data_IF_147126654865
#
_entry.id   IF_147126654865
#
_cell.length_a   1.000
_cell.length_b   1.000
_cell.length_c   1.000
_cell.angle_alpha   90.00
_cell.angle_beta   90.00
_cell.angle_gamma   90.00
#
_symmetry.space_group_name_H-M   'P 1'
#
loop_
_entity.id
_entity.type
_entity.pdbx_description
1 polymer ?
#
# COMPACT_ATOMS: atom_id res chain seq x y z
N UNK A 1 -1.76 -10.01 -13.53
CA UNK A 1 -2.99 -8.54 -14.02
C UNK A 1 -4.31 -9.59 -14.18
N UNK A 2 -5.66 -8.80 -14.26
CA UNK A 2 -6.76 -9.14 -14.50
C UNK A 2 -7.13 -8.82 -16.08
N UNK A 3 -7.54 -9.84 -16.83
CA UNK A 3 -7.61 -9.76 -18.53
C UNK A 3 -9.24 -9.95 -18.53
N UNK A 4 -10.19 -10.04 -19.34
CA UNK A 4 -11.24 -10.29 -19.55
C UNK A 4 -11.20 -11.63 -20.18
N UNK A 5 -10.12 -12.60 -19.93
CA UNK A 5 -9.93 -13.96 -19.94
C UNK A 5 -9.03 -15.12 -19.30
N UNK A 6 -8.99 -14.10 -17.48
CA UNK A 6 -8.66 -14.80 -16.61
C UNK A 6 -6.98 -13.54 -16.42
N UNK A 7 -6.92 -14.46 -15.22
CA UNK A 7 -5.72 -13.92 -14.51
C UNK A 7 -4.09 -14.07 -15.11
N UNK A 8 -3.74 -13.13 -15.66
CA UNK A 8 -2.67 -13.42 -16.39
C UNK A 8 -1.32 -13.62 -15.15
N UNK A 9 -1.30 -14.59 -14.73
CA UNK A 9 0.28 -14.58 -13.76
C UNK A 9 1.39 -14.35 -14.23
N UNK A 10 1.99 -13.21 -14.11
CA UNK A 10 3.44 -12.52 -14.63
C UNK A 10 4.32 -12.22 -13.97
N UNK A 11 5.05 -11.63 -13.98
CA UNK A 11 6.09 -11.06 -13.37
C UNK A 11 6.33 -9.32 -13.77
N UNK A 12 6.77 -8.90 -12.45
CA UNK A 12 6.97 -6.88 -12.17
C UNK A 12 8.62 -7.22 -12.31
N UNK A 13 9.43 -6.50 -13.01
CA UNK A 13 10.60 -6.03 -12.69
C UNK A 13 10.70 -4.88 -11.88
N UNK A 14 10.92 -4.66 -10.80
CA UNK A 14 12.17 -4.21 -9.96
C UNK A 14 13.05 -3.88 -9.70
N UNK A 15 13.27 -2.33 -9.46
CA UNK A 15 14.79 -1.70 -10.01
C UNK A 15 14.76 -0.64 -9.06
N UNK A 16 16.47 -0.89 -8.52
CA UNK A 16 16.66 0.40 -7.99
C UNK A 16 17.80 1.40 -8.83
N UNK A 17 17.77 2.42 -8.85
CA UNK A 17 18.78 3.22 -9.60
C UNK A 17 18.95 4.38 -8.82
N UNK A 18 20.34 5.08 -9.47
CA UNK A 18 20.66 6.76 -9.01
C UNK A 18 20.12 7.64 -9.32
N UNK A 19 20.18 8.46 -8.28
CA UNK A 19 19.40 9.59 -8.78
C UNK A 19 20.13 10.46 -9.52
N UNK A 20 21.38 10.72 -10.03
CA UNK A 20 22.14 11.66 -10.30
C UNK A 20 22.35 11.19 -11.89
N UNK A 21 22.16 9.84 -12.11
CA UNK A 21 22.86 9.71 -13.73
C UNK A 21 21.58 8.53 -13.86
N UNK A 22 20.68 7.73 -13.12
CA UNK A 22 19.42 6.96 -13.78
C UNK A 22 20.34 5.85 -13.75
N UNK A 23 21.73 5.28 -13.28
CA UNK A 23 21.73 4.07 -13.78
C UNK A 23 21.33 3.06 -12.36
N UNK A 24 20.89 1.93 -13.02
CA UNK A 24 19.88 1.13 -12.33
C UNK A 24 21.38 0.28 -11.31
N UNK A 25 21.10 -0.22 -10.33
CA UNK A 25 21.90 -0.59 -9.38
C UNK A 25 21.46 -1.84 -8.56
N UNK A 26 20.45 -1.96 -8.52
CA UNK A 26 19.55 -3.56 -8.50
C UNK A 26 18.57 -3.47 -9.36
N UNK A 27 18.61 -5.14 -9.16
CA UNK A 27 17.16 -5.55 -10.03
C UNK A 27 17.03 -6.70 -10.09
N UNK A 28 15.39 -7.29 -9.90
CA UNK A 28 14.59 -8.66 -10.14
C UNK A 28 13.40 -8.54 -10.36
N UNK A 29 13.45 -9.77 -10.76
CA UNK A 29 11.70 -9.87 -11.06
C UNK A 29 11.08 -10.24 -10.05
N UNK A 30 9.73 -9.99 -9.69
CA UNK A 30 8.55 -10.47 -8.72
C UNK A 30 7.47 -11.36 -9.31
N UNK A 31 7.54 -12.45 -8.79
CA UNK A 31 6.07 -12.83 -9.43
C UNK A 31 4.36 -12.81 -8.44
N UNK A 32 4.41 -12.13 -7.32
CA UNK A 32 3.59 -11.94 -6.60
C UNK A 32 2.87 -10.78 -6.71
N UNK A 33 1.96 -10.63 -6.30
CA UNK A 33 0.90 -9.61 -6.49
C UNK A 33 1.06 -8.10 -5.58
N UNK A 34 2.06 -8.17 -5.05
CA UNK A 34 2.42 -7.12 -3.97
C UNK A 34 3.81 -7.20 -3.93
N UNK A 35 4.63 -5.30 -4.19
CA UNK A 35 5.82 -5.63 -4.46
C UNK A 35 6.50 -5.02 -2.67
N UNK A 36 5.34 -5.27 -1.85
CA UNK A 36 5.84 -5.07 -0.03
C UNK A 36 7.29 -6.14 -0.16
N UNK A 37 6.85 -7.39 -0.48
CA UNK A 37 7.81 -8.09 0.08
C UNK A 37 9.46 -8.16 -0.19
N UNK A 38 9.28 -7.22 -1.50
CA UNK A 38 10.68 -6.92 -2.22
C UNK A 38 11.59 -6.04 -1.59
N UNK A 39 10.93 -5.30 -1.17
CA UNK A 39 11.59 -4.10 -0.46
C UNK A 39 13.28 -4.31 -0.30
N UNK A 40 12.91 -5.30 1.04
CA UNK A 40 13.86 -5.81 1.79
C UNK A 40 15.30 -6.51 1.37
N UNK A 41 14.55 -7.33 0.47
CA UNK A 41 16.01 -7.92 -0.25
C UNK A 41 16.44 -6.84 -1.21
N UNK A 42 15.90 -6.45 -1.76
CA UNK A 42 16.24 -5.44 -2.51
C UNK A 42 17.16 -3.92 -2.12
N UNK A 43 16.76 -3.70 -0.69
CA UNK A 43 17.88 -2.48 -0.19
C UNK A 43 18.90 -3.55 0.55
N UNK A 44 19.01 -5.21 0.61
CA UNK A 44 20.32 -5.44 1.58
C UNK A 44 20.74 -6.12 -0.29
N UNK A 45 20.35 -6.55 -0.90
CA UNK A 45 21.03 -6.16 -2.64
C UNK A 45 21.81 -4.83 -2.51
N UNK A 46 21.76 -3.68 -2.74
CA UNK A 46 22.07 -2.46 -2.85
C UNK A 46 23.08 -2.52 -1.57
N UNK A 47 22.66 -2.60 -0.58
CA UNK A 47 23.39 -2.62 0.32
C UNK A 47 24.77 -3.27 0.58
N UNK A 48 24.70 -4.37 0.75
CA UNK A 48 26.03 -5.42 -0.08
C UNK A 48 26.73 -4.50 -0.74
N UNK A 49 26.20 -4.38 -1.96
CA UNK A 49 26.73 -3.84 -3.28
C UNK A 49 27.66 -2.33 -2.59
N UNK A 50 26.99 -1.54 -2.05
CA UNK A 50 27.50 -0.12 -2.09
C UNK A 50 27.61 -0.03 -0.93
N UNK A 51 28.40 -0.74 -0.10
CA UNK A 51 28.41 -0.77 2.08
C UNK A 51 29.25 0.27 2.45
N UNK A 52 29.95 1.35 1.44
CA UNK A 52 30.63 2.20 1.83
C UNK A 52 30.17 3.49 1.78
N UNK A 53 29.00 3.98 0.94
CA UNK A 53 28.04 4.58 0.79
C UNK A 53 26.78 4.53 0.81
N UNK A 54 26.36 3.43 1.55
CA UNK A 54 24.72 3.25 1.54
C UNK A 54 24.57 3.62 2.81
N UNK A 55 25.54 4.00 3.70
CA UNK A 55 24.48 4.92 4.68
C UNK A 55 24.55 5.98 4.75
N UNK A 56 25.18 7.25 3.70
CA UNK A 56 24.96 8.33 3.68
C UNK A 56 23.88 8.54 2.30
N UNK A 57 23.32 7.66 1.72
CA UNK A 57 22.37 7.91 0.64
C UNK A 57 20.84 7.91 1.33
N UNK A 58 19.65 8.87 0.63
CA UNK A 58 18.46 8.44 1.27
C UNK A 58 17.77 7.28 0.10
N UNK A 59 16.91 6.77 0.11
CA UNK A 59 16.13 5.80 -0.30
C UNK A 59 14.76 6.50 -0.52
N UNK A 60 14.05 6.38 -1.34
CA UNK A 60 12.95 6.50 -2.14
C UNK A 60 11.68 5.49 -2.58
N UNK A 61 10.75 4.92 -2.41
CA UNK A 61 10.30 4.05 -2.79
C UNK A 61 8.58 4.58 -3.28
N UNK A 62 7.90 3.62 -4.30
CA UNK A 62 6.74 3.66 -4.33
C UNK A 62 5.43 3.02 -3.62
N UNK A 63 4.16 3.57 -3.57
CA UNK A 63 3.38 3.32 -2.47
C UNK A 63 3.32 1.71 -2.54
N UNK A 64 3.82 1.34 -3.52
CA UNK A 64 3.53 -0.40 -3.67
C UNK A 64 4.55 -1.02 -2.44
N UNK A 65 5.67 -0.97 -2.02
CA UNK A 65 6.28 -0.90 -1.23
C UNK A 65 5.91 -0.88 0.56
N UNK A 66 4.95 0.62 0.31
CA UNK A 66 4.19 0.63 1.92
C UNK A 66 3.68 -0.61 2.45
N UNK A 67 4.35 -0.67 3.49
CA UNK A 67 3.56 -2.12 4.84
C UNK A 67 4.64 -1.57 6.25
N UNK A 68 3.43 -1.31 7.07
CA UNK A 68 3.88 -1.80 8.44
C UNK A 68 5.13 -2.36 8.92
N UNK A 69 5.36 -3.65 8.21
CA UNK A 69 6.55 -4.50 8.39
C UNK A 69 7.90 -3.44 7.88
N UNK A 70 7.70 -3.18 6.69
CA UNK A 70 9.15 -2.63 5.71
C UNK A 70 9.20 -1.19 6.62
N UNK A 71 8.02 -0.81 7.04
CA UNK A 71 8.26 0.95 7.68
C UNK A 71 8.93 0.32 9.05
N UNK A 72 8.81 -0.93 9.83
CA UNK A 72 9.33 -1.06 11.24
C UNK A 72 10.85 -1.44 10.95
N UNK A 73 11.17 -2.38 9.72
CA UNK A 73 12.37 -2.93 8.98
C UNK A 73 13.07 -1.52 8.99
N UNK A 74 12.98 -0.24 8.03
CA UNK A 74 13.63 0.97 8.01
C UNK A 74 13.55 1.39 8.87
N UNK A 75 12.74 2.09 10.23
CA UNK A 75 13.23 2.49 11.21
C UNK A 75 13.73 2.10 12.11
N UNK A 76 14.12 0.43 12.00
CA UNK A 76 14.83 -0.72 13.09
C UNK A 76 16.41 -0.67 12.23
N UNK A 77 16.65 -0.76 10.82
CA UNK A 77 17.55 -0.63 10.29
C UNK A 77 18.60 0.62 10.06
N UNK A 78 17.30 1.55 11.02
CA UNK A 78 18.25 3.53 10.65
C UNK A 78 18.16 4.06 9.37
N UNK A 79 17.34 3.30 8.24
CA UNK A 79 17.84 3.72 6.92
C UNK A 79 16.62 5.10 6.76
N UNK A 80 17.41 6.28 6.18
CA UNK A 80 16.81 7.38 5.57
C UNK A 80 16.13 7.09 4.58
N UNK A 81 14.84 6.98 4.60
CA UNK A 81 13.74 6.39 3.69
C UNK A 81 12.33 7.29 3.72
N UNK A 82 12.03 7.39 2.64
CA UNK A 82 10.53 8.06 1.93
C UNK A 82 9.95 7.03 1.24
N UNK A 83 8.70 6.49 2.06
CA UNK A 83 8.17 5.65 1.19
C UNK A 83 6.44 6.37 1.19
N UNK A 84 5.98 6.31 -0.14
CA UNK A 84 4.77 6.90 0.26
C UNK A 84 3.34 5.54 0.28
N UNK A 85 2.38 6.15 1.25
CA UNK A 85 1.22 5.46 1.29
C UNK A 85 0.06 5.87 0.21
N UNK A 86 -0.35 5.02 -0.38
CA UNK A 86 -1.34 5.07 -1.15
C UNK A 86 -2.50 6.16 -0.81
N UNK A 87 -3.01 6.60 0.77
CA UNK A 87 -3.14 8.06 0.65
C UNK A 87 -2.57 9.26 0.79
N UNK A 88 -1.53 9.25 0.69
CA UNK A 88 -0.48 10.32 0.52
C UNK A 88 -0.84 11.45 -0.52
N UNK A 89 -1.37 11.43 -1.83
CA UNK A 89 -1.90 12.35 -2.65
C UNK A 89 -3.30 12.72 -1.96
N UNK A 90 -3.89 12.33 -0.95
CA UNK A 90 -4.89 13.22 -0.41
C UNK A 90 -4.30 13.80 0.16
N UNK A 91 -3.60 14.01 1.35
CA UNK A 91 -3.43 14.62 2.00
C UNK A 91 -2.13 15.75 1.76
N UNK A 92 -1.59 15.93 0.23
CA UNK A 92 -0.71 16.67 -0.01
C UNK A 92 -1.84 17.55 -0.61
N UNK A 93 -1.26 18.84 -0.36
CA UNK A 93 -2.35 20.32 -0.90
C UNK A 93 -2.38 20.39 -2.45
N UNK A 94 -0.37 19.91 -3.23
CA UNK A 94 -0.58 20.12 -4.71
C UNK A 94 -1.37 19.17 -5.39
N UNK A 95 -2.08 18.03 -4.87
CA UNK A 95 -3.33 17.25 -5.43
C UNK A 95 -4.81 17.65 -5.21
N UNK A 96 -4.80 18.64 -4.14
CA UNK A 96 -6.67 19.04 -3.87
C UNK A 96 -7.26 18.99 -5.55
N UNK A 97 -6.93 19.57 -6.30
CA UNK A 97 -7.31 20.12 -7.70
C UNK A 97 -7.21 18.80 -8.78
N UNK A 98 -6.79 17.68 -8.04
CA UNK A 98 -5.82 16.26 -9.42
C UNK A 98 -7.61 15.80 -9.22
N UNK A 99 -8.06 15.59 -8.50
CA UNK A 99 -10.06 15.53 -9.58
C UNK A 99 -10.82 15.77 -10.48
N UNK A 100 -9.93 16.94 -10.58
CA UNK A 100 -10.36 17.71 -12.01
C UNK A 100 -9.85 17.03 -12.97
N UNK A 101 -9.00 16.39 -13.41
CA UNK A 101 -8.35 15.63 -14.39
C UNK A 101 -8.67 14.34 -14.98
N UNK A 102 -9.97 13.74 -13.68
CA UNK A 102 -10.21 12.29 -13.85
C UNK A 102 -11.14 11.93 -15.33
N UNK A 103 -10.35 11.09 -16.21
CA UNK A 103 -11.09 10.21 -17.44
C UNK A 103 -12.94 10.46 -16.83
N UNK A 104 -13.29 10.79 -18.48
CA UNK A 104 -15.37 10.36 -18.07
C UNK A 104 -15.15 8.63 -17.17
N UNK A 105 -14.90 8.06 -17.95
CA UNK A 105 -14.93 6.11 -17.83
C UNK A 105 -14.68 5.84 -16.02
N UNK A 106 -13.56 6.91 -15.11
CA UNK A 106 -13.80 6.81 -13.94
C UNK A 106 -14.58 7.56 -12.88
N UNK A 107 -15.28 8.20 -14.30
CA UNK A 107 -17.37 9.36 -13.59
C UNK A 107 -18.11 8.13 -13.23
N UNK A 108 -17.99 6.68 -13.58
CA UNK A 108 -19.23 5.89 -13.97
C UNK A 108 -18.98 5.45 -12.12
N UNK A 109 -17.72 5.39 -11.62
CA UNK A 109 -17.67 5.38 -10.15
C UNK A 109 -17.78 6.35 -9.85
N UNK A 110 -18.67 7.73 -9.92
CA UNK A 110 -19.65 8.68 -9.24
C UNK A 110 -20.27 7.64 -8.29
N UNK A 111 -19.99 7.54 -7.27
CA UNK A 111 -20.75 7.09 -5.61
C UNK A 111 -22.56 6.71 -6.14
N UNK A 112 -22.92 5.42 -6.78
CA UNK A 112 -23.86 5.10 -6.52
C UNK A 112 -24.92 4.79 -4.88
N UNK A 113 -25.19 6.02 -4.78
CA UNK A 113 -26.03 5.98 -2.97
C UNK A 113 -26.28 4.94 -3.22
N UNK A 114 -25.91 3.72 -2.89
CA UNK A 114 -26.55 2.52 -2.41
C UNK A 114 -27.30 3.21 -1.07
N UNK A 115 -28.64 2.91 -1.38
CA UNK A 115 -29.67 3.20 -0.58
C UNK A 115 -29.44 2.06 1.00
N UNK A 116 -29.03 2.63 2.25
CA UNK A 116 -28.51 1.76 3.43
C UNK A 116 -29.51 0.70 3.40
N UNK A 117 -29.01 -0.72 2.88
CA UNK A 117 -30.08 -1.93 3.20
C UNK A 117 -29.93 -2.54 4.39
N UNK A 118 -29.33 -2.57 5.21
CA UNK A 118 -29.02 -2.52 6.42
C UNK A 118 -28.49 -1.82 7.79
N UNK A 119 -28.51 -1.60 8.74
CA UNK A 119 -28.15 -1.27 10.04
C UNK A 119 -26.94 -1.54 10.15
N UNK A 120 -26.17 -0.38 10.43
CA UNK A 120 -24.67 -0.20 10.84
C UNK A 120 -24.73 0.00 12.39
N UNK A 121 -23.52 -0.18 12.96
CA UNK A 121 -23.18 -0.11 14.44
C UNK A 121 -23.54 1.44 14.54
N UNK A 122 -23.35 2.31 14.01
CA UNK A 122 -23.93 4.15 14.65
C UNK A 122 -25.45 3.64 14.79
N UNK A 123 -26.21 3.23 14.42
CA UNK A 123 -27.69 2.97 14.35
C UNK A 123 -28.20 2.39 15.81
N UNK A 124 -27.38 1.82 16.39
CA UNK A 124 -26.83 0.84 17.93
C UNK A 124 -27.19 1.79 18.96
N UNK A 125 -27.77 2.62 19.77
CA UNK A 125 -27.03 3.82 21.00
C UNK A 125 -26.82 2.83 21.99
N UNK A 126 -26.11 3.45 22.76
CA UNK A 126 -24.97 3.00 24.04
C UNK A 126 -25.69 3.88 25.03
N UNK A 127 -25.85 2.99 25.86
CA UNK A 127 -26.42 3.52 26.96
C UNK A 127 -25.62 3.68 28.28
N UNK A 128 -24.81 4.90 28.66
CA UNK A 128 -23.44 4.98 29.46
C UNK A 128 -23.99 4.71 30.69
N UNK A 129 -25.14 4.84 31.36
CA UNK A 129 -25.38 4.33 32.79
C UNK A 129 -24.72 2.73 33.07
N UNK A 130 -25.58 1.78 32.04
CA UNK A 130 -25.34 0.41 32.15
C UNK A 130 -24.29 -0.25 31.34
N UNK A 131 -23.49 0.44 30.46
CA UNK A 131 -22.79 -0.27 29.19
C UNK A 131 -23.54 -0.97 28.38
N UNK A 132 -24.75 -1.10 28.36
CA UNK A 132 -25.46 -1.82 27.46
C UNK A 132 -25.51 -0.76 26.38
N UNK A 133 -26.30 -2.31 25.34
CA UNK A 133 -26.19 -1.27 24.04
C UNK A 133 -27.66 -1.10 23.18
N UNK A 134 -28.58 -0.79 23.14
CA UNK A 134 -30.14 -0.70 22.51
C UNK A 134 -30.09 -0.41 20.82
N UNK A 135 -30.43 -2.14 20.47
CA UNK A 135 -30.99 -1.67 18.88
C UNK A 135 -32.27 -1.06 18.40
N UNK A 136 -32.33 -0.55 17.05
CA UNK A 136 -33.23 0.41 16.50
C UNK A 136 -34.44 -0.09 16.84
N UNK A 137 -34.84 -1.62 17.50
CA UNK A 137 -36.07 -2.26 17.56
C UNK A 137 -36.28 -1.92 19.22
N UNK A 138 -35.56 -0.81 19.99
CA UNK A 138 -36.33 -0.57 21.26
C UNK A 138 -35.31 -1.71 22.29
N UNK A 139 -34.50 -2.90 21.86
CA UNK A 139 -34.23 -4.66 22.64
C UNK A 139 -32.79 -3.60 23.26
N UNK A 140 -32.24 -4.51 24.38
CA UNK A 140 -31.40 -4.41 24.85
C UNK A 140 -30.29 -5.79 24.52
N UNK A 141 -29.04 -5.17 24.06
CA UNK A 141 -27.40 -6.23 24.01
C UNK A 141 -27.28 -6.58 24.91
N UNK A 142 -26.75 -7.79 25.35
CA UNK A 142 -25.19 -8.03 25.93
C UNK A 142 -24.44 -7.76 26.04
N UNK A 143 -23.50 -7.69 26.63
CA UNK A 143 -21.83 -7.67 26.07
C UNK A 143 -21.32 -8.95 26.32
N UNK A 144 -20.73 -9.80 25.23
CA UNK A 144 -19.70 -10.84 25.02
C UNK A 144 -18.83 -10.47 25.26
N UNK A 145 -18.13 -9.75 24.40
CA UNK A 145 -16.59 -9.50 24.83
C UNK A 145 -16.22 -8.19 25.36
N UNK A 146 -15.74 -8.09 26.43
CA UNK A 146 -14.93 -6.52 26.84
C UNK A 146 -13.53 -6.30 26.26
N UNK A 147 -13.32 -5.38 25.50
CA UNK A 147 -12.07 -5.05 25.33
C UNK A 147 -11.18 -5.96 24.00
N UNK A 148 -11.95 -6.52 22.96
CA UNK A 148 -11.42 -7.45 21.97
C UNK A 148 -10.64 -6.25 21.30
N UNK A 149 -9.51 -7.08 20.91
CA UNK A 149 -7.87 -6.72 20.30
C UNK A 149 -8.34 -7.02 18.77
N UNK A 150 -8.33 -6.44 17.94
CA UNK A 150 -7.82 -6.98 16.79
C UNK A 150 -6.52 -6.50 16.69
N UNK A 151 -6.10 -8.05 15.35
CA UNK A 151 -4.33 -7.47 15.01
C UNK A 151 -4.04 -6.13 14.64
N UNK A 152 -4.36 -5.40 13.87
CA UNK A 152 -4.65 -4.12 13.94
C UNK A 152 -4.64 -3.18 14.93
N UNK A 153 -4.30 -3.21 16.21
CA UNK A 153 -4.51 -2.63 17.48
C UNK A 153 -5.58 -1.95 17.66
N UNK A 154 -6.78 -1.90 16.80
CA UNK A 154 -8.45 -1.30 17.56
C UNK A 154 -8.47 -2.48 18.74
N UNK A 155 -9.51 -1.63 19.33
CA UNK A 155 -10.23 -2.28 20.09
C UNK A 155 -11.31 -1.29 20.91
N UNK A 156 -12.26 -2.09 21.83
CA UNK A 156 -13.64 -2.11 22.46
C UNK A 156 -14.49 -3.33 22.62
N UNK A 157 -15.34 -2.74 22.53
CA UNK A 157 -16.98 -3.90 23.08
C UNK A 157 -17.87 -4.70 21.85
N UNK A 158 -17.71 -5.83 22.17
CA UNK A 158 -18.39 -6.52 21.07
C UNK A 158 -19.77 -6.65 21.97
N UNK A 159 -21.15 -6.67 21.78
CA UNK A 159 -22.68 -6.50 22.29
C UNK A 159 -23.39 -7.72 20.95
N UNK A 160 -24.09 -8.94 22.00
CA UNK A 160 -24.90 -9.66 21.45
C UNK A 160 -26.74 -9.62 22.02
N UNK A 161 -26.81 -9.71 20.42
CA UNK A 161 -28.85 -9.56 20.81
C UNK A 161 -29.06 -10.77 21.47
N UNK A 162 -29.91 -10.73 21.90
CA UNK A 162 -30.92 -12.90 22.44
C UNK A 162 -31.40 -12.93 20.96
N UNK A 163 -30.87 -14.36 20.81
CA UNK A 163 -31.58 -15.16 19.86
C UNK A 163 -33.37 -14.62 19.78
N UNK A 164 -34.12 -14.82 21.07
CA UNK A 164 -35.28 -14.93 21.29
C UNK A 164 -35.96 -13.30 20.96
N UNK A 165 -35.02 -12.52 21.02
CA UNK A 165 -35.64 -11.11 20.69
C UNK A 165 -35.31 -10.99 19.16
N UNK A 166 -34.44 -11.80 18.26
CA UNK A 166 -33.99 -11.34 17.54
C UNK A 166 -35.29 -12.63 16.45
N UNK A 167 -35.60 -13.31 16.90
CA UNK A 167 -36.28 -14.39 16.19
C UNK A 167 -38.10 -13.48 16.21
N UNK A 168 -38.27 -12.94 16.55
CA UNK A 168 -39.87 -12.67 16.44
C UNK A 168 -39.66 -10.50 16.28
N UNK A 169 -38.56 -10.27 15.60
CA UNK A 169 -38.27 -9.24 15.32
C UNK A 169 -38.67 -8.83 13.88
N UNK A 170 -39.48 -8.07 13.94
CA UNK A 170 -40.21 -7.40 12.76
C UNK A 170 -39.24 -6.60 11.49
N UNK A 171 -38.60 -5.82 12.17
CA UNK A 171 -37.12 -5.30 11.37
C UNK A 171 -35.83 -6.18 11.47
N UNK A 172 -36.20 -7.52 11.53
CA UNK A 172 -34.96 -8.24 11.39
C UNK A 172 -34.23 -8.35 9.94
N UNK A 173 -35.41 -8.17 8.79
CA UNK A 173 -35.02 -8.10 7.74
C UNK A 173 -33.54 -6.77 7.27
N UNK A 174 -34.45 -5.88 7.93
CA UNK A 174 -32.62 -4.49 7.95
C UNK A 174 -31.69 -4.98 8.67
N UNK A 175 -31.73 -5.75 9.61
CA UNK A 175 -30.63 -5.97 10.58
C UNK A 175 -29.48 -7.04 9.94
N UNK A 176 -30.50 -7.79 9.48
CA UNK A 176 -29.44 -9.80 9.50
C UNK A 176 -29.11 -9.41 7.77
N UNK A 177 -27.98 -9.35 7.57
CA UNK A 177 -27.55 -9.71 6.41
C UNK A 177 -27.74 -11.17 5.92
N UNK A 178 -27.62 -12.14 6.45
CA UNK A 178 -28.11 -13.41 6.35
C UNK A 178 -29.35 -14.18 7.07
N UNK A 179 -29.94 -14.74 6.57
CA UNK A 179 -31.57 -15.58 7.13
C UNK A 179 -30.54 -16.79 7.88
N UNK A 180 -29.43 -17.09 7.82
CA UNK A 180 -29.26 -18.33 9.03
C UNK A 180 -28.67 -17.72 10.11
N UNK A 181 -27.94 -16.54 10.10
CA UNK A 181 -27.52 -15.81 11.64
C UNK A 181 -28.91 -15.67 12.37
N UNK A 182 -28.60 -16.23 13.81
CA UNK A 182 -29.44 -16.17 14.48
C UNK A 182 -30.08 -15.23 15.06
N UNK A 183 -29.06 -14.09 15.43
CA UNK A 183 -29.19 -12.85 16.63
C UNK A 183 -27.68 -11.88 16.04
N UNK A 184 -28.17 -10.52 16.14
CA UNK A 184 -27.21 -9.59 15.42
C UNK A 184 -25.92 -9.33 16.84
N UNK A 185 -25.00 -9.63 15.88
CA UNK A 185 -23.63 -9.11 16.89
C UNK A 185 -22.97 -7.42 16.25
N UNK A 186 -22.67 -7.23 17.17
CA UNK A 186 -22.53 -5.18 16.96
C UNK A 186 -21.18 -5.11 17.69
N UNK A 187 -20.30 -4.43 17.08
CA UNK A 187 -18.85 -3.96 17.50
C UNK A 187 -18.52 -2.59 18.04
N UNK A 188 -18.51 -2.02 18.61
CA UNK A 188 -18.32 -0.71 18.64
C UNK A 188 -17.10 -0.35 19.02
N UNK A 189 -15.99 0.13 18.22
CA UNK A 189 -14.62 0.28 18.53
C UNK A 189 -14.14 2.09 19.20
N UNK A 190 -13.95 1.46 20.42
CA UNK A 190 -13.55 2.57 21.48
C UNK A 190 -12.73 3.46 21.30
N UNK A 191 -11.09 2.51 20.26
CA UNK A 191 -10.29 3.15 20.09
C UNK A 191 -8.97 2.53 19.75
N UNK A 192 -8.12 3.06 18.99
CA UNK A 192 -6.73 2.13 18.99
C UNK A 192 -5.67 2.35 19.49
N UNK A 193 -4.81 1.06 20.51
CA UNK A 193 -4.10 1.43 21.53
C UNK A 193 -2.87 2.26 20.44
N UNK A 194 -2.41 3.85 21.30
CA UNK A 194 -1.64 4.67 21.34
C UNK A 194 -0.16 4.24 20.83
N UNK A 195 0.03 2.87 19.96
CA UNK A 195 1.38 2.98 19.56
C UNK A 195 1.55 3.43 18.12
N UNK A 196 2.31 4.61 18.31
CA UNK A 196 2.76 5.39 17.08
C UNK A 196 3.08 4.42 16.47
N UNK A 197 2.53 4.33 14.67
CA UNK A 197 2.68 2.61 13.91
C UNK A 197 3.87 3.47 13.36
N UNK A 198 4.46 2.51 13.27
CA UNK A 198 6.07 2.73 11.63
C UNK A 198 5.18 2.97 10.65
N UNK A 199 4.23 3.17 10.55
CA UNK A 199 3.25 3.78 8.96
C UNK A 199 3.06 5.01 9.30
N UNK A 200 3.08 5.90 10.42
CA UNK A 200 2.42 6.80 10.86
C UNK A 200 3.87 7.87 11.35
N UNK A 201 4.82 7.33 11.87
CA UNK A 201 6.48 7.82 11.64
C UNK A 201 6.56 7.80 9.91
N UNK A 202 6.55 7.21 9.32
CA UNK A 202 6.71 7.69 7.84
C UNK A 202 5.72 8.78 7.22
N UNK A 203 4.40 8.80 7.40
CA UNK A 203 3.69 9.41 7.35
C UNK A 203 3.94 11.06 7.39
N UNK A 204 4.47 11.45 8.72
CA UNK A 204 5.16 12.47 9.03
C UNK A 204 6.61 12.91 8.61
N UNK A 205 7.37 11.84 7.91
CA UNK A 205 8.27 12.26 7.41
C UNK A 205 8.10 12.53 6.30
N UNK A 206 7.29 12.54 5.50
CA UNK A 206 6.82 12.50 4.10
C UNK A 206 5.57 13.64 3.74
N UNK A 207 5.26 14.07 5.04
CA UNK A 207 4.13 15.14 4.75
C UNK A 207 4.81 15.88 5.00
N UNK A 208 5.99 16.36 5.96
CA UNK A 208 6.83 17.45 6.03
C UNK A 208 6.85 18.39 4.52
N UNK A 209 7.61 19.44 4.59
CA UNK A 209 7.64 20.53 3.48
C UNK A 209 9.08 19.79 2.80
N UNK A 210 10.11 19.45 3.55
CA UNK A 210 11.46 18.52 3.23
C UNK A 210 10.89 17.04 2.53
N UNK A 211 10.03 16.42 3.16
CA UNK A 211 9.67 14.85 2.73
C UNK A 211 8.89 15.20 1.23
N UNK A 212 7.95 16.06 1.18
CA UNK A 212 7.66 16.19 -0.28
C UNK A 212 8.52 16.48 -1.17
N UNK A 213 9.24 17.71 -0.89
CA UNK A 213 10.16 17.65 -1.79
C UNK A 213 11.03 16.55 -2.57
N UNK A 214 11.80 16.16 -1.14
CA UNK A 214 12.56 14.85 -2.21
C UNK A 214 11.58 13.66 -2.81
N UNK A 215 10.53 13.82 -2.14
CA UNK A 215 9.88 12.88 -2.59
C UNK A 215 9.26 12.92 -4.17
N UNK A 216 9.15 14.12 -4.28
CA UNK A 216 8.74 14.57 -5.48
C UNK A 216 9.46 14.15 -6.88
N UNK A 217 11.01 14.47 -6.30
CA UNK A 217 12.01 13.72 -7.64
C UNK A 217 11.81 12.39 -7.90
N UNK A 218 11.08 11.68 -7.68
CA UNK A 218 10.96 10.14 -7.54
C UNK A 218 10.86 10.07 -9.20
N UNK A 219 9.67 10.83 -10.24
CA UNK A 219 9.17 10.84 -10.90
C UNK A 219 10.17 10.70 -12.01
N UNK A 220 10.88 12.05 -12.33
CA UNK A 220 12.03 12.26 -12.37
C UNK A 220 13.44 10.98 -12.64
N UNK A 221 13.34 10.49 -11.38
CA UNK A 221 14.72 9.59 -11.36
C UNK A 221 14.17 7.99 -11.79
N UNK A 222 12.67 7.65 -11.45
CA UNK A 222 12.10 6.08 -11.96
C UNK A 222 12.10 6.47 -13.09
N UNK A 223 10.97 6.99 -13.98
CA UNK A 223 10.40 7.32 -14.83
C UNK A 223 11.29 6.65 -16.22
N UNK A 224 11.68 7.50 -16.18
CA UNK A 224 13.01 7.20 -17.41
C UNK A 224 13.44 6.45 -17.58
N UNK A 225 14.60 5.78 -16.77
CA UNK A 225 14.74 4.71 -17.10
C UNK A 225 13.94 3.29 -17.80
N UNK A 226 12.25 3.27 -16.88
CA UNK A 226 11.59 2.43 -17.15
C UNK A 226 11.05 2.74 -19.09
N UNK A 227 11.07 3.86 -19.16
CA UNK A 227 10.69 4.61 -20.33
C UNK A 227 11.50 4.27 -21.25
N UNK A 228 12.96 4.28 -21.04
CA UNK A 228 13.76 3.96 -21.97
C UNK A 228 13.74 2.54 -22.44
N UNK A 229 13.83 1.63 -21.37
CA UNK A 229 13.10 0.14 -21.17
C UNK A 229 12.24 -0.23 -22.12
N UNK A 230 11.27 0.07 -22.20
CA UNK A 230 10.16 0.03 -22.29
C UNK A 230 9.45 0.34 -23.88
N UNK A 231 9.74 1.68 -23.93
CA UNK A 231 9.15 2.46 -24.93
C UNK A 231 10.06 2.76 -25.79
N UNK A 232 11.28 2.90 -25.34
CA UNK A 232 12.83 3.16 -26.62
C UNK A 232 13.13 1.96 -26.92
N UNK A 233 13.36 0.43 -25.72
CA UNK A 233 14.49 -0.52 -26.82
C UNK A 233 13.31 -1.77 -26.69
N UNK A 234 11.93 -0.93 -26.60
CA UNK A 234 10.56 -2.38 -26.84
C UNK A 234 10.88 -3.56 -25.85
N UNK A 235 11.59 -3.07 -24.84
CA UNK A 235 11.87 -4.60 -23.66
C UNK A 235 10.50 -4.75 -22.84
N UNK A 236 9.46 -4.61 -23.12
CA UNK A 236 8.24 -4.31 -22.33
C UNK A 236 7.78 -6.03 -21.84
N UNK A 237 8.29 -6.96 -21.91
CA UNK A 237 7.55 -8.60 -21.55
C UNK A 237 8.58 -9.01 -21.56
N UNK A 238 8.10 -10.17 -20.47
CA UNK A 238 8.92 -11.29 -20.23
C UNK A 238 8.60 -12.35 -21.13
N UNK A 239 9.84 -12.87 -21.20
CA UNK A 239 9.17 -14.31 -22.35
C UNK A 239 9.82 -15.55 -21.93
N UNK A 240 10.60 -15.82 -20.92
CA UNK A 240 10.91 -16.91 -19.83
C UNK A 240 10.10 -17.58 -18.81
N UNK A 241 10.36 -18.55 -18.48
CA UNK A 241 9.44 -19.65 -17.44
C UNK A 241 10.32 -19.26 -15.89
N UNK A 242 9.55 -18.91 -15.47
CA UNK A 242 10.13 -18.99 -13.58
C UNK A 242 11.22 -17.75 -13.32
N UNK A 243 11.02 -17.59 -12.25
CA UNK A 243 11.45 -16.60 -11.16
C UNK A 243 12.97 -16.29 -11.89
N UNK A 244 13.99 -17.22 -11.62
CA UNK A 244 15.21 -17.35 -11.87
C UNK A 244 15.50 -16.95 -13.25
N UNK A 245 14.72 -17.39 -14.29
CA UNK A 245 15.33 -17.13 -15.75
C UNK A 245 14.32 -15.61 -15.85
N UNK A 246 13.28 -15.46 -15.58
CA UNK A 246 12.76 -13.92 -15.66
C UNK A 246 13.88 -12.87 -15.20
N UNK A 247 13.75 -12.99 -13.98
CA UNK A 247 15.48 -12.25 -13.24
C UNK A 247 16.50 -11.77 -13.71
N UNK A 248 17.08 -13.20 -14.28
CA UNK A 248 18.31 -13.22 -15.12
C UNK A 248 17.79 -12.28 -16.64
N UNK A 249 16.56 -12.28 -17.06
CA UNK A 249 16.32 -11.12 -17.97
C UNK A 249 15.96 -9.83 -17.51
N UNK A 250 15.33 -9.74 -16.85
CA UNK A 250 15.09 -8.34 -16.15
C UNK A 250 16.31 -7.60 -16.14
N UNK A 251 17.12 -8.42 -15.67
CA UNK A 251 18.63 -7.80 -15.70
C UNK A 251 19.64 -7.59 -16.51
N UNK A 252 19.36 -8.56 -17.79
CA UNK A 252 19.85 -8.31 -18.97
C UNK A 252 18.95 -6.80 -19.65
N UNK A 253 18.00 -6.25 -19.53
CA UNK A 253 17.36 -5.26 -19.93
C UNK A 253 18.10 -3.96 -18.96
N UNK A 254 17.86 -4.08 -18.07
CA UNK A 254 18.50 -3.41 -17.12
C UNK A 254 20.08 -2.89 -17.42
N UNK A 255 21.22 -3.80 -18.18
CA UNK A 255 22.13 -3.63 -18.37
C UNK A 255 21.99 -2.97 -19.64
N UNK A 256 21.57 -3.59 -20.91
CA UNK A 256 21.31 -2.67 -21.80
C UNK A 256 21.04 -1.28 -21.73
N UNK A 257 20.12 -0.76 -20.89
CA UNK A 257 20.06 0.50 -20.56
C UNK A 257 21.47 1.19 -19.71
N UNK A 258 21.96 0.33 -18.50
CA UNK A 258 23.06 0.94 -18.10
C UNK A 258 24.27 0.92 -19.27
N UNK A 259 24.62 -0.10 -19.87
CA UNK A 259 25.48 0.00 -20.94
C UNK A 259 25.42 1.67 -22.20
N UNK A 260 24.04 1.54 -22.90
CA UNK A 260 23.87 3.03 -23.65
C UNK A 260 23.71 4.31 -22.50
N UNK A 261 23.54 4.16 -21.30
CA UNK A 261 24.00 5.45 -20.31
C UNK A 261 25.34 6.11 -20.53
N UNK A 262 26.44 4.58 -20.18
CA UNK A 262 27.83 4.94 -20.59
C UNK A 262 28.06 5.38 -21.64
N UNK A 263 27.95 4.43 -22.93
CA UNK A 263 28.22 5.27 -24.20
C UNK A 263 27.90 6.47 -24.53
N UNK A 264 26.59 6.85 -24.06
CA UNK A 264 26.43 8.27 -24.30
C UNK A 264 26.89 9.58 -23.30
N UNK A 265 26.68 8.99 -21.71
CA UNK A 265 26.82 10.02 -20.97
C UNK A 265 28.43 9.87 -20.25
N UNK A 266 28.95 8.92 -20.44
CA UNK A 266 30.27 8.23 -19.67
C UNK A 266 31.26 8.93 -20.42
N UNK A 267 31.99 9.79 -19.34
CA UNK A 267 33.89 10.04 -19.71
C UNK A 267 34.27 9.18 -19.43
N UNK A 268 34.44 8.15 -20.55
CA UNK A 268 35.28 6.95 -21.31
C UNK A 268 36.80 7.96 -20.71
N UNK A 269 37.28 8.62 -20.13
CA UNK A 269 38.83 9.25 -20.45
C UNK A 269 39.70 7.44 -20.66
N UNK A 270 39.51 7.05 -21.27
CA UNK A 270 41.02 5.91 -21.51
C UNK A 270 42.02 6.81 -21.40
N UNK A 271 42.91 6.96 -20.36
CA UNK A 271 44.13 7.44 -19.81
C UNK A 271 44.67 6.64 -21.14
N UNK A 272 45.35 7.82 -22.35
CA UNK A 272 46.40 7.39 -22.95
C UNK A 272 47.16 7.94 -22.59
N UNK A 273 48.29 7.40 -21.56
CA UNK A 273 49.30 7.63 -20.88
C UNK A 273 50.14 7.00 -21.80
#
# INVERSE_FOLDING_TARGET
MVSNHGVIQGYNGIATMDSKHQVIVGAEAEGERTETQSLEPMLEQVGSRFRHIYKDVRVIADSGFFSEKNMGMIKGKGIDAYIADNRMRKRDPLFETAGRHRKPTDRHKGAKRHRKRFFTPDDFLTNKKNGKLTCPAGKELYVKNRNFKTKQGQYGTTYMAKITDCRVCEIRGKCLRHSQTKARQVAKFEGRENRRSFSEWMKERLDSLKGRYIYSRRMGIAEPPFANIRERLGMNRFTMRGKKKNSAQWKMYTMVHNILKIFRYGNLNFGVT
#
